data_IF_843683128773
#
_entry.id   IF_843683128773
#
_cell.length_a   1.000
_cell.length_b   1.000
_cell.length_c   1.000
_cell.angle_alpha   90.00
_cell.angle_beta   90.00
_cell.angle_gamma   90.00
#
_symmetry.space_group_name_H-M   'P 1'
#
loop_
_entity.id
_entity.type
_entity.pdbx_description
1 polymer ?
#
# COMPACT_ATOMS: atom_id res chain seq x y z
N UNK A 1 36.86 7.80 -28.94
CA UNK A 1 35.52 8.04 -28.71
C UNK A 1 34.53 6.82 -28.80
N UNK A 2 34.64 5.80 -29.27
CA UNK A 2 34.00 4.39 -29.45
C UNK A 2 33.65 3.86 -28.01
N UNK A 3 34.57 4.00 -27.00
CA UNK A 3 34.50 3.62 -26.05
C UNK A 3 33.80 4.55 -24.58
N UNK A 4 33.56 6.01 -25.04
CA UNK A 4 32.30 6.70 -24.27
C UNK A 4 31.48 6.59 -24.26
N UNK A 5 30.86 6.18 -25.49
CA UNK A 5 29.41 5.66 -26.08
C UNK A 5 29.04 4.10 -25.60
N UNK A 6 30.09 3.66 -24.95
CA UNK A 6 30.02 2.16 -24.60
C UNK A 6 29.76 2.60 -23.13
N UNK A 7 30.20 3.15 -22.35
CA UNK A 7 30.29 3.59 -20.96
C UNK A 7 29.02 4.26 -20.72
N UNK A 8 28.63 4.91 -21.80
CA UNK A 8 27.50 6.21 -21.84
C UNK A 8 26.19 5.09 -21.95
N UNK A 9 26.32 3.84 -22.94
CA UNK A 9 25.24 3.12 -22.56
C UNK A 9 24.96 1.76 -21.83
N UNK A 10 26.19 1.74 -21.21
CA UNK A 10 26.40 1.16 -19.82
C UNK A 10 25.85 1.50 -18.59
N UNK A 11 25.66 2.54 -18.48
CA UNK A 11 25.41 3.55 -17.69
C UNK A 11 23.70 3.87 -17.55
N UNK A 12 23.34 4.03 -19.08
CA UNK A 12 21.77 3.71 -18.87
C UNK A 12 21.21 2.72 -18.94
N UNK A 13 21.77 1.76 -19.14
CA UNK A 13 21.28 0.14 -19.15
C UNK A 13 21.13 0.39 -17.38
N UNK A 14 22.07 0.09 -16.78
CA UNK A 14 22.30 0.34 -15.48
C UNK A 14 21.33 0.79 -14.63
N UNK A 15 21.34 2.19 -14.58
CA UNK A 15 20.18 3.21 -14.19
C UNK A 15 18.65 2.86 -14.38
N UNK A 16 18.71 2.26 -15.65
CA UNK A 16 17.06 1.66 -16.60
C UNK A 16 16.66 0.48 -15.53
N UNK A 17 17.75 -1.13 -15.46
CA UNK A 17 17.60 -2.23 -15.14
C UNK A 17 17.02 -1.60 -13.41
N UNK A 18 17.99 -0.93 -12.59
CA UNK A 18 18.19 -0.70 -10.85
C UNK A 18 16.99 0.28 -10.62
N UNK A 19 16.98 1.41 -11.27
CA UNK A 19 15.77 1.97 -11.14
C UNK A 19 14.18 1.65 -11.54
N UNK A 20 14.16 0.62 -11.82
CA UNK A 20 12.83 -0.06 -11.93
C UNK A 20 12.20 -1.25 -11.19
N UNK A 21 13.14 -1.40 -9.85
CA UNK A 21 13.53 -2.08 -8.72
C UNK A 21 13.18 -1.34 -7.68
N UNK A 22 12.15 -0.78 -7.97
CA UNK A 22 11.46 0.20 -6.44
C UNK A 22 11.28 -0.17 -5.97
N UNK A 23 10.12 -1.56 -6.76
CA UNK A 23 8.68 -2.49 -5.87
C UNK A 23 9.52 -2.67 -4.57
N UNK A 24 8.17 -3.08 -4.05
CA UNK A 24 8.41 -3.41 -2.06
C UNK A 24 7.95 -4.75 -2.09
N UNK A 25 9.12 -5.80 -2.27
CA UNK A 25 8.37 -7.46 -2.25
C UNK A 25 7.78 -7.56 -0.93
N UNK A 26 7.78 -7.00 0.48
CA UNK A 26 7.40 -7.38 1.18
C UNK A 26 5.74 -6.86 1.47
N UNK A 27 5.41 -6.52 0.35
CA UNK A 27 3.90 -5.58 0.56
C UNK A 27 3.63 -6.33 -1.58
N UNK A 28 4.25 -6.99 -1.86
CA UNK A 28 3.91 -7.72 -3.46
C UNK A 28 3.33 -5.82 -3.91
N UNK A 29 3.99 -4.94 -3.88
CA UNK A 29 3.47 -3.63 -4.65
C UNK A 29 4.87 -3.31 -5.69
N UNK A 30 4.25 -2.66 -6.79
CA UNK A 30 4.90 -1.67 -7.70
C UNK A 30 5.87 -0.67 -7.41
N UNK A 31 4.83 -0.13 -6.15
CA UNK A 31 6.06 0.88 -5.69
C UNK A 31 7.12 0.55 -4.23
N UNK A 32 7.71 1.55 -4.02
CA UNK A 32 8.80 1.13 -3.27
C UNK A 32 8.23 1.33 -1.79
N UNK A 33 8.89 0.77 -0.81
CA UNK A 33 8.76 0.27 0.28
C UNK A 33 8.87 1.71 1.45
N UNK A 34 9.49 2.97 0.71
CA UNK A 34 8.61 4.18 1.88
C UNK A 34 7.94 4.42 1.24
N UNK A 35 7.59 4.71 -0.18
CA UNK A 35 6.19 5.10 -0.92
C UNK A 35 4.94 4.55 -0.01
N UNK A 36 5.00 3.27 -0.32
CA UNK A 36 3.57 2.20 0.23
C UNK A 36 3.49 2.54 1.90
N UNK A 37 5.01 2.43 2.61
CA UNK A 37 4.66 2.68 3.83
C UNK A 37 4.51 4.04 4.51
N UNK A 38 4.79 5.24 3.97
CA UNK A 38 4.51 6.86 4.94
C UNK A 38 4.18 7.58 3.82
N UNK A 39 4.33 7.33 2.17
CA UNK A 39 4.00 8.68 1.53
C UNK A 39 2.31 7.92 0.37
N UNK A 40 2.32 7.18 0.43
CA UNK A 40 1.20 6.83 -0.20
C UNK A 40 -0.29 6.72 0.78
N UNK A 41 -1.34 7.97 -0.43
CA UNK A 41 -2.56 7.80 0.23
C UNK A 41 -3.59 6.38 0.04
N UNK A 42 -4.23 6.68 1.29
CA UNK A 42 -4.75 4.69 1.46
C UNK A 42 -6.03 5.43 1.90
N UNK A 43 -7.34 4.53 1.41
CA UNK A 43 -8.38 4.95 1.63
C UNK A 43 -8.75 3.41 2.60
N UNK A 44 -9.40 3.37 3.76
CA UNK A 44 -9.31 2.36 4.92
C UNK A 44 -10.82 2.28 4.85
N UNK A 45 -10.94 0.51 4.98
CA UNK A 45 -11.87 0.27 4.77
C UNK A 45 -12.02 -1.08 6.00
N UNK A 46 -13.11 -1.50 6.98
CA UNK A 46 -13.35 -1.99 7.98
C UNK A 46 -14.34 -3.22 7.65
N UNK A 47 -14.22 -4.37 8.32
CA UNK A 47 -15.22 -5.12 7.96
C UNK A 47 -15.98 -5.68 9.46
N UNK A 48 -16.83 -5.24 10.15
CA UNK A 48 -17.51 -5.72 11.25
C UNK A 48 -17.83 -7.08 10.89
N UNK A 49 -17.36 -8.16 12.17
CA UNK A 49 -17.29 -9.16 12.36
C UNK A 49 -16.61 -9.87 11.74
N UNK A 50 -15.65 -9.75 10.87
CA UNK A 50 -14.79 -10.48 9.59
C UNK A 50 -15.14 -11.79 9.91
N UNK A 51 -14.93 -12.70 11.24
CA UNK A 51 -15.12 -13.88 11.21
C UNK A 51 -16.59 -14.72 10.49
N UNK A 52 -17.77 -13.56 10.53
CA UNK A 52 -19.15 -14.21 9.76
C UNK A 52 -18.60 -13.98 8.25
N UNK A 53 -17.50 -13.84 8.05
CA UNK A 53 -17.24 -14.48 6.21
C UNK A 53 -18.23 -13.33 5.49
N UNK A 54 -19.04 -12.23 5.33
CA UNK A 54 -19.36 -11.93 4.45
C UNK A 54 -18.37 -10.37 4.47
N UNK A 55 -17.69 -10.69 3.02
CA UNK A 55 -17.21 -9.34 2.41
C UNK A 55 -17.39 -7.90 1.68
N UNK A 56 -18.70 -8.62 1.82
CA UNK A 56 -19.58 -7.15 1.31
C UNK A 56 -20.60 -6.69 2.02
N UNK A 57 -19.62 -6.93 3.33
CA UNK A 57 -20.12 -5.75 4.45
C UNK A 57 -18.84 -4.69 5.14
N UNK A 58 -18.53 -4.24 3.91
CA UNK A 58 -16.96 -3.34 4.42
C UNK A 58 -17.38 -1.90 4.57
N UNK A 59 -16.86 -1.55 5.30
CA UNK A 59 -17.50 0.23 5.66
C UNK A 59 -16.11 0.67 5.31
N UNK A 60 -16.76 1.89 4.76
CA UNK A 60 -15.53 2.86 4.55
C UNK A 60 -15.43 3.98 5.71
N UNK A 61 -13.89 3.53 6.18
CA UNK A 61 -13.53 4.32 7.14
C UNK A 61 -13.46 5.93 6.89
N UNK A 62 -12.13 6.07 6.17
CA UNK A 62 -12.06 7.10 5.69
C UNK A 62 -10.58 7.46 4.64
N UNK A 63 -10.19 7.87 4.36
CA UNK A 63 -8.87 8.44 3.92
C UNK A 63 -7.60 9.05 4.96
N UNK A 64 -6.46 8.50 5.06
CA UNK A 64 -5.02 8.51 5.47
C UNK A 64 -3.95 8.61 4.47
N UNK A 65 -2.87 8.81 4.77
CA UNK A 65 -1.49 9.01 4.28
C UNK A 65 -0.69 8.05 5.60
N UNK A 66 -0.14 6.97 4.30
CA UNK A 66 0.85 5.85 5.05
C UNK A 66 0.34 4.95 5.99
N UNK A 67 0.88 3.75 5.79
CA UNK A 67 -0.18 2.38 6.08
C UNK A 67 -0.18 2.04 7.56
N UNK A 68 0.86 2.55 8.17
CA UNK A 68 0.78 2.57 9.31
C UNK A 68 -0.15 3.47 10.30
N UNK A 69 -0.60 4.56 9.50
CA UNK A 69 -1.76 5.45 9.77
C UNK A 69 -3.58 4.40 9.59
N UNK A 70 -3.15 4.21 8.53
CA UNK A 70 -3.98 3.68 7.54
C UNK A 70 -4.90 2.66 9.03
N UNK A 71 -3.96 1.58 9.41
CA UNK A 71 -4.33 0.50 10.58
C UNK A 71 -4.21 1.08 11.74
N UNK A 72 -3.72 2.17 12.20
CA UNK A 72 -4.36 2.88 13.17
C UNK A 72 -5.87 3.46 13.22
N UNK A 73 -5.98 4.25 12.40
CA UNK A 73 -7.28 4.71 11.84
C UNK A 73 -8.30 3.54 11.95
N UNK A 74 -7.58 1.92 11.31
CA UNK A 74 -8.87 0.83 11.41
C UNK A 74 -9.08 0.47 13.15
N UNK A 75 -7.92 0.97 13.84
CA UNK A 75 -7.76 0.59 15.24
C UNK A 75 -8.89 1.12 16.29
N UNK A 76 -8.63 2.35 15.68
CA UNK A 76 -9.97 3.37 16.49
C UNK A 76 -11.41 3.33 16.16
N UNK A 77 -11.24 2.97 14.83
CA UNK A 77 -12.58 1.99 14.36
C UNK A 77 -13.58 1.30 14.94
N UNK A 78 -12.69 0.21 15.02
CA UNK A 78 -12.99 -1.05 15.48
C UNK A 78 -13.27 -0.83 17.44
N UNK A 79 -12.58 0.09 17.61
CA UNK A 79 -12.89 0.56 18.93
C UNK A 79 -14.34 1.18 19.60
N UNK A 80 -14.27 2.34 18.65
CA UNK A 80 -15.50 2.76 18.18
C UNK A 80 -16.96 2.11 18.22
N UNK A 81 -17.16 1.08 17.34
CA UNK A 81 -17.95 0.27 16.93
C UNK A 81 -17.94 -0.91 17.91
N UNK A 82 -17.42 -0.89 18.99
CA UNK A 82 -16.56 -1.99 20.20
C UNK A 82 -17.07 -3.97 19.42
N UNK A 83 -15.95 -3.27 18.36
CA UNK A 83 -15.69 -4.84 17.73
C UNK A 83 -13.98 -5.08 18.02
N UNK A 84 -14.34 -6.56 18.11
CA UNK A 84 -13.32 -7.27 18.53
C UNK A 84 -12.33 -7.21 17.24
N UNK A 85 -10.98 -6.27 17.27
CA UNK A 85 -9.84 -6.18 16.18
C UNK A 85 -9.19 -7.75 16.08
N UNK A 86 -9.26 -7.94 14.89
CA UNK A 86 -8.51 -8.41 14.00
C UNK A 86 -7.76 -8.03 12.73
N UNK A 87 -6.37 -8.91 12.37
CA UNK A 87 -6.10 -7.72 11.51
C UNK A 87 -6.18 -8.58 9.97
N UNK A 88 -7.69 -9.28 9.83
CA UNK A 88 -8.64 -9.87 8.61
C UNK A 88 -9.21 -8.83 8.46
N UNK A 89 -9.59 -7.72 9.70
CA UNK A 89 -10.87 -6.43 9.76
C UNK A 89 -10.91 -5.47 8.76
N UNK A 90 -9.25 -5.48 8.27
CA UNK A 90 -9.41 -4.22 7.77
C UNK A 90 -8.42 -4.19 6.18
N UNK A 91 -8.77 -3.65 5.68
CA UNK A 91 -7.90 -3.40 4.22
C UNK A 91 -7.50 -1.55 4.22
N UNK A 92 -6.25 -1.63 3.55
CA UNK A 92 -5.85 -0.33 3.26
C UNK A 92 -5.97 -0.44 1.37
N UNK A 93 -6.95 0.31 0.70
CA UNK A 93 -6.59 0.72 -0.03
C UNK A 93 -5.55 1.99 -1.40
N UNK A 94 -4.71 1.63 -1.70
CA UNK A 94 -3.43 2.51 -2.09
C UNK A 94 -3.86 2.99 -3.16
N UNK A 95 -4.21 4.03 -2.78
CA UNK A 95 -4.92 5.22 -4.20
C UNK A 95 -3.88 5.99 -4.87
N UNK A 96 -4.27 6.01 -6.15
CA UNK A 96 -3.43 6.97 -6.95
C UNK A 96 -4.09 7.32 -8.15
N UNK A 97 -4.47 8.62 -8.55
CA UNK A 97 -5.11 9.71 -9.20
C UNK A 97 -6.95 9.18 -9.13
N UNK A 98 -7.38 9.20 -7.83
CA UNK A 98 -8.86 8.62 -7.72
C UNK A 98 -8.75 7.12 -7.95
N UNK A 99 -7.81 6.36 -8.59
CA UNK A 99 -7.93 5.11 -8.39
C UNK A 99 -7.41 4.22 -7.60
N UNK A 100 -8.06 2.86 -6.96
CA UNK A 100 -7.49 2.01 -6.22
C UNK A 100 -6.60 0.84 -7.24
N UNK A 101 -4.93 1.12 -6.92
CA UNK A 101 -4.12 0.39 -7.17
C UNK A 101 -3.74 -0.66 -6.66
N UNK A 102 -3.73 -1.23 -5.29
CA UNK A 102 -3.24 -2.30 -4.90
C UNK A 102 -4.06 -2.08 -3.29
N UNK A 103 -3.66 -3.19 -2.94
CA UNK A 103 -4.67 -2.72 -1.39
C UNK A 103 -3.58 -4.15 -0.58
N UNK A 104 -3.37 -3.16 0.97
CA UNK A 104 -2.14 -3.91 1.99
C UNK A 104 -2.78 -3.62 2.98
N UNK A 105 -1.72 -4.19 3.84
CA UNK A 105 -2.51 -4.49 5.52
C UNK A 105 -0.88 -4.53 5.66
N UNK A 106 -0.68 -4.05 6.85
CA UNK A 106 0.42 -3.55 8.02
C UNK A 106 1.18 -4.75 8.55
#
# INVERSE_FOLDING_TARGET
MKAIFVLIIAFFVWTFYFGEESGCDKYASKYSCDYVEKKATYEVYYWINVSDGDEKDNKFVGSTVGLSNCRDMAIRYSNTVKDRWSERSYVCGLMKDGNRMEKHRL
#
